data_IF_610443892860
#
_entry.id   IF_610443892860
#
_cell.length_a   1.000
_cell.length_b   1.000
_cell.length_c   1.000
_cell.angle_alpha   90.00
_cell.angle_beta   90.00
_cell.angle_gamma   90.00
#
_symmetry.space_group_name_H-M   'P 1'
#
loop_
_entity.id
_entity.type
_entity.pdbx_description
1 polymer ?
#
# COMPACT_ATOMS: atom_id res chain seq x y z
N UNK A 1 -11.39 -19.24 -17.97
CA UNK A 1 -11.15 -20.35 -19.22
C UNK A 1 -10.68 -21.08 -17.70
N UNK A 2 -10.66 -22.65 -18.53
CA UNK A 2 -10.35 -23.92 -17.91
C UNK A 2 -9.87 -24.81 -18.63
N UNK A 3 -8.74 -24.94 -18.23
CA UNK A 3 -7.70 -26.20 -18.80
C UNK A 3 -8.09 -27.69 -18.75
N UNK A 4 -7.63 -28.53 -19.15
CA UNK A 4 -8.58 -29.33 -19.15
C UNK A 4 -8.63 -30.50 -17.87
N UNK A 5 -7.84 -29.91 -16.70
CA UNK A 5 -7.79 -30.24 -15.56
C UNK A 5 -9.00 -29.40 -14.33
N UNK A 6 -9.48 -28.40 -15.17
CA UNK A 6 -10.66 -27.76 -14.31
C UNK A 6 -9.85 -26.79 -13.22
N UNK A 7 -8.76 -26.51 -13.77
CA UNK A 7 -8.01 -25.38 -13.22
C UNK A 7 -8.15 -23.98 -13.78
N UNK A 8 -8.01 -22.70 -13.25
CA UNK A 8 -8.11 -21.52 -13.91
C UNK A 8 -6.99 -21.50 -15.03
N UNK A 9 -7.20 -21.02 -16.04
CA UNK A 9 -6.22 -20.83 -16.99
C UNK A 9 -5.60 -19.27 -16.78
N UNK A 10 -4.15 -19.17 -16.69
CA UNK A 10 -3.87 -17.53 -16.32
C UNK A 10 -3.12 -17.34 -16.96
N UNK A 11 -2.34 -17.93 -17.77
CA UNK A 11 -2.16 -17.39 -19.41
C UNK A 11 -2.33 -16.62 -20.16
N UNK A 12 -1.08 -15.38 -20.22
CA UNK A 12 -0.83 -14.08 -20.76
C UNK A 12 -1.76 -12.71 -19.63
N UNK A 13 -2.14 -13.30 -18.50
CA UNK A 13 -2.33 -12.27 -17.36
C UNK A 13 -1.08 -12.00 -17.17
N UNK A 14 -1.09 -10.38 -17.51
CA UNK A 14 0.22 -8.95 -17.07
C UNK A 14 -0.23 -9.38 -15.19
N UNK A 15 0.87 -9.44 -14.32
CA UNK A 15 1.23 -9.33 -13.06
C UNK A 15 2.59 -8.49 -12.56
N UNK A 16 2.87 -8.05 -11.51
CA UNK A 16 3.56 -7.16 -11.26
C UNK A 16 4.69 -7.85 -10.06
N UNK A 17 5.18 -8.99 -9.98
CA UNK A 17 6.13 -9.41 -8.80
C UNK A 17 7.26 -8.56 -8.76
N UNK A 18 8.14 -8.91 -7.30
CA UNK A 18 9.03 -8.37 -7.04
C UNK A 18 10.19 -9.16 -7.57
N UNK A 19 11.05 -8.63 -8.91
CA UNK A 19 11.74 -9.26 -9.81
C UNK A 19 13.41 -9.55 -8.90
N UNK A 20 13.45 -8.84 -7.58
CA UNK A 20 14.68 -9.15 -6.68
C UNK A 20 14.45 -8.23 -5.39
N UNK A 21 14.60 -9.16 -4.63
CA UNK A 21 14.80 -8.68 -3.40
C UNK A 21 16.00 -8.20 -2.46
N UNK A 22 16.99 -8.37 -3.11
CA UNK A 22 18.58 -7.86 -2.92
C UNK A 22 18.83 -9.20 -2.03
N UNK A 23 20.38 -9.34 -1.95
CA UNK A 23 21.45 -9.99 -0.93
C UNK A 23 21.62 -9.28 0.27
N UNK A 24 20.84 -8.32 0.74
CA UNK A 24 21.23 -7.91 2.05
C UNK A 24 21.24 -8.57 3.15
N UNK A 25 21.91 -8.09 4.33
CA UNK A 25 21.66 -9.00 5.68
C UNK A 25 20.21 -9.51 6.16
N UNK A 26 19.17 -8.70 5.96
CA UNK A 26 18.19 -9.12 6.66
C UNK A 26 17.30 -10.04 5.40
N UNK A 27 17.64 -9.92 3.98
CA UNK A 27 17.13 -10.72 3.15
C UNK A 27 17.89 -11.95 3.47
N UNK A 28 19.16 -12.05 3.69
CA UNK A 28 20.12 -13.16 3.98
C UNK A 28 19.49 -14.14 5.31
N UNK A 29 19.39 -13.16 5.87
CA UNK A 29 19.02 -13.78 7.74
C UNK A 29 17.35 -14.56 7.41
N UNK A 30 16.27 -13.56 7.06
CA UNK A 30 15.10 -14.24 6.87
C UNK A 30 14.67 -15.42 5.66
N UNK A 31 15.72 -15.25 4.96
CA UNK A 31 15.74 -16.49 3.92
C UNK A 31 15.97 -18.14 4.38
N UNK A 32 16.47 -17.85 5.35
CA UNK A 32 18.05 -18.85 6.14
C UNK A 32 16.86 -19.33 7.79
N UNK A 33 16.05 -18.52 7.57
CA UNK A 33 15.48 -17.91 9.58
C UNK A 33 14.84 -19.49 9.43
N UNK A 34 14.32 -20.33 10.55
CA UNK A 34 13.89 -21.91 10.47
C UNK A 34 12.75 -22.06 10.45
N UNK A 35 12.19 -20.64 10.89
CA UNK A 35 10.70 -20.62 10.82
C UNK A 35 9.72 -19.98 9.51
N UNK A 36 10.62 -19.53 8.91
CA UNK A 36 10.33 -19.20 6.86
C UNK A 36 9.26 -19.63 6.57
N UNK A 37 9.30 -21.00 6.64
CA UNK A 37 7.57 -22.22 6.08
C UNK A 37 6.51 -21.71 6.30
N UNK A 38 6.72 -20.61 7.61
CA UNK A 38 4.96 -20.14 8.48
C UNK A 38 4.78 -19.13 7.82
N UNK A 39 5.57 -17.99 7.05
CA UNK A 39 5.49 -16.77 6.61
C UNK A 39 4.78 -16.99 5.23
N UNK A 40 3.27 -16.61 4.84
CA UNK A 40 2.84 -16.53 3.46
C UNK A 40 4.18 -15.60 2.60
N UNK A 41 3.76 -15.77 1.16
CA UNK A 41 4.84 -14.43 0.51
C UNK A 41 4.48 -13.01 0.91
N UNK A 42 3.60 -12.48 1.09
CA UNK A 42 2.93 -11.11 1.56
C UNK A 42 3.86 -11.41 3.08
N UNK A 43 3.59 -11.77 3.84
CA UNK A 43 3.98 -12.20 5.48
C UNK A 43 5.46 -11.60 5.05
N UNK A 44 6.48 -12.67 4.34
CA UNK A 44 7.57 -12.55 4.07
C UNK A 44 8.41 -11.19 3.72
N UNK A 45 7.26 -9.98 2.93
CA UNK A 45 7.81 -8.83 2.24
C UNK A 45 7.40 -8.16 3.34
N UNK A 46 6.52 -8.48 4.03
CA UNK A 46 6.38 -7.51 5.44
C UNK A 46 7.22 -7.13 6.18
N UNK A 47 7.76 -8.74 6.68
CA UNK A 47 8.87 -8.86 7.58
C UNK A 47 10.30 -8.22 7.17
N UNK A 48 10.50 -8.47 5.92
CA UNK A 48 11.26 -8.40 4.97
C UNK A 48 11.74 -6.53 5.08
N UNK A 49 10.64 -6.41 5.04
CA UNK A 49 10.40 -4.55 5.18
C UNK A 49 10.76 -4.21 6.65
N UNK A 50 10.29 -4.65 7.40
CA UNK A 50 10.30 -4.04 8.73
C UNK A 50 11.62 -4.51 9.13
N UNK A 51 12.47 -5.19 8.93
CA UNK A 51 13.76 -5.53 9.47
C UNK A 51 14.30 -4.39 8.62
N UNK A 52 14.59 -4.31 7.27
CA UNK A 52 15.00 -3.13 6.50
C UNK A 52 14.89 -1.73 7.28
N UNK A 53 13.70 -1.47 7.72
CA UNK A 53 13.47 0.16 8.54
C UNK A 53 13.66 0.14 9.15
N UNK A 54 13.70 -0.81 10.09
CA UNK A 54 14.51 -0.66 11.43
C UNK A 54 15.78 -0.69 11.37
N UNK A 55 16.59 -1.47 10.71
CA UNK A 55 18.34 -1.15 10.19
C UNK A 55 18.38 0.34 9.92
N UNK A 56 17.32 1.08 8.69
CA UNK A 56 17.59 2.33 8.09
C UNK A 56 17.39 2.93 9.41
N UNK A 57 16.75 3.01 9.95
CA UNK A 57 16.55 3.81 10.79
C UNK A 57 17.58 4.03 12.20
N UNK A 58 18.41 3.01 12.18
CA UNK A 58 19.85 2.63 13.51
C UNK A 58 19.25 2.13 14.50
N UNK A 59 18.13 1.30 14.09
CA UNK A 59 18.07 0.21 15.14
C UNK A 59 18.23 -1.35 15.10
N UNK A 60 19.38 -1.72 15.62
CA UNK A 60 19.41 -3.31 15.89
C UNK A 60 18.44 -3.80 16.35
N UNK A 61 17.92 -3.89 16.85
CA UNK A 61 16.36 -3.91 17.71
C UNK A 61 15.69 -2.69 18.60
N UNK A 62 14.50 -2.94 18.45
CA UNK A 62 13.37 -1.80 18.81
C UNK A 62 13.10 -1.68 20.16
N UNK A 63 13.21 -0.47 20.44
CA UNK A 63 12.92 -0.07 21.90
C UNK A 63 11.75 -1.09 22.44
N UNK A 64 12.13 -1.30 23.95
CA UNK A 64 10.55 -2.56 24.38
C UNK A 64 9.17 -2.03 24.27
N UNK A 65 9.11 -0.80 24.21
CA UNK A 65 7.34 -0.56 24.32
C UNK A 65 7.31 -0.24 23.14
N UNK A 66 8.18 -0.14 21.69
CA UNK A 66 8.34 0.19 20.32
C UNK A 66 6.40 -0.74 20.16
N UNK A 67 5.41 0.47 19.65
CA UNK A 67 4.68 -0.19 19.07
C UNK A 67 4.50 -0.78 17.48
N UNK A 68 3.85 -2.06 17.20
CA UNK A 68 3.85 -2.50 16.19
C UNK A 68 2.33 -2.00 15.16
N UNK A 69 1.84 -1.32 14.04
CA UNK A 69 1.18 -1.06 13.06
C UNK A 69 1.41 -1.78 11.88
N UNK A 70 0.86 -3.03 11.49
CA UNK A 70 0.87 -3.91 10.62
C UNK A 70 -0.09 -3.53 9.54
N UNK A 71 -0.18 -4.73 8.50
CA UNK A 71 -1.42 -5.07 7.69
C UNK A 71 -1.82 -6.84 7.76
N UNK A 72 -2.80 -7.04 7.71
CA UNK A 72 -2.65 -8.50 7.54
C UNK A 72 -2.40 -9.53 5.33
N UNK A 73 -1.64 -9.90 5.80
CA UNK A 73 -1.04 -10.66 4.73
C UNK A 73 -1.71 -12.33 4.79
N UNK A 74 -2.45 -12.71 4.74
CA UNK A 74 -2.46 -14.63 4.78
C UNK A 74 -2.73 -14.88 3.82
N UNK A 75 -2.26 -16.00 3.69
CA UNK A 75 -2.29 -16.51 2.84
C UNK A 75 -3.19 -17.09 1.91
N UNK A 76 -3.52 -16.72 0.36
CA UNK A 76 -4.66 -17.49 -0.43
C UNK A 76 -3.90 -18.38 -1.86
N UNK A 77 -3.19 -19.25 -1.15
CA UNK A 77 -2.64 -20.55 -2.51
C UNK A 77 -3.16 -21.65 -2.34
N UNK A 78 -4.03 -21.89 -3.06
CA UNK A 78 -4.64 -23.25 -2.84
C UNK A 78 -4.23 -23.70 -3.82
N UNK A 79 -2.71 -24.10 -4.06
CA UNK A 79 -1.86 -25.34 -4.28
C UNK A 79 -1.21 -25.90 -2.91
N UNK A 80 -1.11 -24.95 -2.21
CA UNK A 80 -0.25 -25.16 -1.17
C UNK A 80 -1.50 -25.56 0.65
N UNK A 81 -2.62 -24.88 -0.11
CA UNK A 81 -3.38 -25.22 1.01
C UNK A 81 -4.67 -25.84 0.29
N UNK A 82 -4.55 -26.43 -1.00
CA UNK A 82 -5.87 -27.80 -1.32
C UNK A 82 -5.55 -29.10 -0.29
N UNK A 83 -5.02 -28.93 0.48
CA UNK A 83 -4.95 -29.58 1.67
C UNK A 83 -6.78 -28.71 2.35
N UNK A 84 -6.98 -27.95 2.08
CA UNK A 84 -8.52 -28.01 2.71
C UNK A 84 -9.39 -28.56 2.15
N UNK A 85 -9.88 -29.65 2.94
CA UNK A 85 -10.45 -31.08 2.05
C UNK A 85 -11.88 -30.36 1.95
N UNK A 86 -12.78 -31.11 0.81
CA UNK A 86 -13.55 -31.58 1.05
C UNK A 86 -13.94 -32.87 2.00
N UNK A 87 -12.51 -33.26 2.63
CA UNK A 87 -12.71 -34.34 3.63
C UNK A 87 -11.13 -33.63 4.74
N UNK A 88 -11.53 -34.32 5.65
CA UNK A 88 -10.56 -34.24 7.30
C UNK A 88 -9.71 -33.68 6.42
N UNK A 89 -8.30 -33.13 6.98
CA UNK A 89 -7.26 -32.73 6.39
C UNK A 89 -6.89 -34.22 6.72
N UNK A 90 -5.81 -34.69 6.11
CA UNK A 90 -4.74 -36.26 6.78
C UNK A 90 -3.68 -34.86 7.25
N UNK A 91 -4.06 -35.34 8.93
CA UNK A 91 -3.48 -34.64 10.00
C UNK A 91 -1.63 -35.05 9.83
N UNK A 92 -1.36 -35.84 9.14
CA UNK A 92 0.04 -36.37 8.44
C UNK A 92 0.44 -35.27 7.51
N UNK A 93 -0.36 -34.30 6.47
CA UNK A 93 -0.03 -33.04 5.53
C UNK A 93 0.58 -31.94 6.42
N UNK A 94 -0.02 -31.54 7.55
CA UNK A 94 0.13 -30.11 7.91
C UNK A 94 1.06 -30.04 8.48
N UNK A 95 1.82 -29.34 8.04
CA UNK A 95 2.92 -28.72 8.92
C UNK A 95 1.90 -28.49 10.77
N UNK A 96 3.27 -28.43 11.82
CA UNK A 96 2.33 -28.40 13.29
C UNK A 96 1.69 -26.88 13.15
N UNK A 97 2.43 -26.01 12.68
CA UNK A 97 2.27 -24.38 13.06
C UNK A 97 1.33 -24.10 12.01
N UNK A 98 0.96 -25.19 10.81
CA UNK A 98 0.07 -24.31 9.68
C UNK A 98 -0.59 -23.32 9.52
N UNK A 99 -1.23 -23.02 11.43
CA UNK A 99 -2.16 -22.12 11.42
C UNK A 99 -1.45 -20.62 11.39
N UNK A 100 -0.35 -20.48 11.75
CA UNK A 100 0.12 -18.98 11.16
C UNK A 100 0.36 -18.70 10.25
N UNK A 101 0.32 -19.03 9.13
CA UNK A 101 0.07 -18.58 7.86
C UNK A 101 -1.60 -17.64 7.56
N UNK A 102 -1.88 -18.16 8.29
CA UNK A 102 -3.89 -17.50 8.00
C UNK A 102 -3.89 -16.73 9.12
N UNK A 103 -3.15 -16.50 10.32
CA UNK A 103 -3.25 -15.56 11.12
C UNK A 103 -2.84 -14.30 10.52
N UNK A 104 -4.02 -13.18 10.68
CA UNK A 104 -3.73 -11.97 10.07
C UNK A 104 -2.30 -10.94 11.22
N UNK A 105 -1.85 -11.29 12.43
CA UNK A 105 -0.72 -10.86 12.91
C UNK A 105 0.45 -11.57 12.66
N UNK A 106 0.66 -12.57 11.98
CA UNK A 106 1.79 -13.46 11.75
C UNK A 106 2.52 -12.53 11.81
N UNK A 107 2.97 -11.58 10.59
CA UNK A 107 4.05 -10.91 10.59
C UNK A 107 4.63 -9.72 11.30
N UNK A 108 2.94 -9.17 12.13
CA UNK A 108 3.95 -8.26 13.55
C UNK A 108 4.29 -9.08 14.33
N UNK A 109 3.72 -10.16 14.75
CA UNK A 109 4.77 -11.29 15.62
C UNK A 109 5.91 -11.57 14.99
N UNK A 110 6.35 -11.54 14.15
CA UNK A 110 7.80 -12.11 13.79
C UNK A 110 8.44 -11.10 14.09
N UNK A 111 8.21 -9.76 13.42
CA UNK A 111 8.89 -8.97 13.46
C UNK A 111 8.63 -8.12 14.92
N UNK A 112 7.86 -8.54 16.04
CA UNK A 112 8.21 -7.84 17.46
C UNK A 112 9.09 -8.93 18.22
N UNK A 113 9.05 -10.71 17.77
CA UNK A 113 9.90 -11.54 18.35
C UNK A 113 11.63 -11.37 17.68
N UNK A 114 11.80 -11.09 16.43
CA UNK A 114 13.28 -10.00 15.53
C UNK A 114 13.59 -9.17 16.72
N UNK A 115 12.69 -7.98 16.45
CA UNK A 115 13.39 -6.80 16.80
C UNK A 115 13.60 -6.54 17.86
N UNK A 116 12.88 -7.67 19.24
CA UNK A 116 13.10 -7.34 20.47
C UNK A 116 11.73 -6.26 21.37
N UNK A 117 11.03 -6.45 19.97
CA UNK A 117 9.26 -5.00 20.81
C UNK A 117 8.10 -5.69 21.18
N UNK A 118 7.94 -4.97 22.85
CA UNK A 118 7.04 -5.83 23.55
C UNK A 118 5.82 -4.75 23.44
N UNK A 119 5.63 -3.17 22.90
CA UNK A 119 4.58 -2.71 23.05
C UNK A 119 3.28 -2.88 22.34
N UNK A 120 2.46 -2.68 22.14
CA UNK A 120 0.67 -3.29 21.54
C UNK A 120 1.54 -3.21 19.86
N UNK A 121 0.82 -4.56 19.57
CA UNK A 121 0.98 -5.34 18.40
C UNK A 121 -0.37 -5.07 17.35
N UNK A 122 -0.77 -4.69 16.34
CA UNK A 122 -1.72 -3.81 16.16
C UNK A 122 -2.11 -4.16 14.32
N UNK A 123 -2.66 -4.73 13.91
CA UNK A 123 -3.38 -5.03 12.64
C UNK A 123 -4.44 -5.18 12.00
N UNK A 124 -4.12 -4.09 10.74
CA UNK A 124 -5.18 -3.63 9.81
C UNK A 124 -5.62 -4.61 8.80
N UNK A 125 -7.05 -4.77 9.06
CA UNK A 125 -7.42 -5.69 7.44
C UNK A 125 -8.57 -4.89 7.04
N UNK A 126 -8.37 -3.57 6.60
CA UNK A 126 -8.98 -3.13 5.24
C UNK A 126 -8.94 -2.88 4.01
N UNK A 127 -8.97 -4.04 3.47
CA UNK A 127 -8.18 -4.25 2.59
C UNK A 127 -7.50 -3.27 1.52
N UNK A 128 -7.95 -2.67 0.33
CA UNK A 128 -6.41 -2.01 0.00
C UNK A 128 -5.93 -0.66 0.53
N UNK A 129 -6.68 -0.43 1.72
CA UNK A 129 -6.82 1.11 2.21
C UNK A 129 -5.77 0.35 3.63
N UNK A 130 -5.24 -0.76 3.93
CA UNK A 130 -4.92 -1.38 5.26
C UNK A 130 -3.97 -0.53 5.45
N UNK A 131 -2.50 -0.81 4.44
CA UNK A 131 -1.78 0.02 4.52
C UNK A 131 -1.00 1.56 5.03
N UNK A 132 -2.30 2.47 4.64
CA UNK A 132 -2.31 3.78 4.73
C UNK A 132 -2.77 3.89 5.96
N UNK A 133 -3.88 3.03 6.60
CA UNK A 133 -4.41 3.36 7.79
C UNK A 133 -3.13 2.43 8.77
N UNK A 134 -2.90 1.59 8.67
CA UNK A 134 -1.82 1.05 9.94
C UNK A 134 -0.85 2.17 9.99
N UNK A 135 -0.45 3.32 8.98
CA UNK A 135 0.48 4.30 8.88
C UNK A 135 -0.19 5.41 9.51
N UNK A 136 -1.15 5.86 8.88
CA UNK A 136 -2.18 6.98 9.83
C UNK A 136 -2.30 6.31 11.18
N UNK A 137 -2.23 5.21 12.18
CA UNK A 137 -3.02 5.20 13.33
C UNK A 137 -1.83 4.84 13.97
N UNK A 138 -0.77 4.46 13.68
CA UNK A 138 0.98 4.80 14.02
C UNK A 138 0.98 6.16 13.86
N UNK A 139 0.57 6.74 13.37
CA UNK A 139 0.90 8.68 13.27
C UNK A 139 0.36 9.25 14.66
N UNK A 140 -1.42 8.85 14.58
CA UNK A 140 -1.93 9.36 15.69
C UNK A 140 -1.71 8.96 17.22
N UNK A 141 -0.68 7.37 17.36
CA UNK A 141 -0.15 7.22 18.38
C UNK A 141 1.23 8.05 18.98
N UNK A 142 1.70 7.94 17.88
CA UNK A 142 2.80 9.46 18.42
C UNK A 142 2.07 10.34 18.91
N UNK A 143 1.13 11.23 17.67
CA UNK A 143 0.39 13.00 18.02
C UNK A 143 0.25 12.77 19.12
N UNK A 144 -0.57 11.62 20.03
CA UNK A 144 -1.39 11.42 21.17
C UNK A 144 -0.45 11.45 22.24
N UNK A 145 0.81 11.05 22.46
CA UNK A 145 1.36 10.62 23.18
C UNK A 145 1.26 9.17 23.48
N UNK A 146 0.94 8.20 22.85
CA UNK A 146 0.25 6.98 23.12
C UNK A 146 1.49 6.18 23.05
N UNK A 147 2.33 6.14 21.62
CA UNK A 147 3.82 5.67 21.94
C UNK A 147 4.98 7.01 20.97
N UNK A 148 6.38 6.43 21.83
CA UNK A 148 7.17 6.69 21.58
C UNK A 148 7.25 6.80 20.24
N UNK A 149 7.73 5.62 19.87
CA UNK A 149 8.03 4.82 18.50
C UNK A 149 7.29 3.81 18.17
N UNK A 150 6.81 3.64 17.14
CA UNK A 150 6.10 2.99 16.08
C UNK A 150 6.68 2.39 14.88
N UNK A 151 6.98 1.02 14.71
CA UNK A 151 7.22 0.30 13.53
C UNK A 151 5.52 0.11 12.60
N UNK A 152 5.78 0.93 11.85
CA UNK A 152 4.53 0.69 10.50
C UNK A 152 5.14 -0.35 9.70
N UNK A 153 4.08 -1.18 9.23
CA UNK A 153 4.80 -2.22 8.52
C UNK A 153 3.89 -2.89 7.40
N UNK A 154 4.29 -2.87 6.46
CA UNK A 154 3.09 -3.30 5.20
C UNK A 154 3.70 -4.25 4.13
N UNK A 155 3.63 -5.40 3.67
CA UNK A 155 3.07 -6.46 2.73
C UNK A 155 2.43 -7.01 2.70
N UNK A 156 2.14 -7.30 1.25
CA UNK A 156 0.99 -8.33 0.89
C UNK A 156 1.96 -9.00 -0.67
N UNK A 157 1.14 -9.90 -1.03
CA UNK A 157 1.63 -11.27 -1.92
C UNK A 157 -0.29 -11.54 -2.81
N UNK A 158 -0.52 -11.09 -3.81
CA UNK A 158 -2.12 -11.51 -4.29
C UNK A 158 -1.50 -12.25 -5.88
N UNK A 159 -0.75 -12.94 -5.66
CA UNK A 159 -0.22 -13.56 -7.03
C UNK A 159 -0.53 -14.98 -7.06
N UNK A 160 -0.69 -15.71 -5.86
CA UNK A 160 -1.53 -17.29 -5.85
C UNK A 160 -2.54 -17.22 -6.75
N UNK A 161 -2.59 -18.63 -7.20
CA UNK A 161 -3.26 -19.06 -8.01
C UNK A 161 -4.95 -18.82 -7.27
N UNK A 162 -5.66 -18.95 -5.99
CA UNK A 162 -6.57 -17.81 -4.83
C UNK A 162 -6.78 -16.84 -5.25
N UNK A 163 -5.79 -16.04 -4.83
CA UNK A 163 -5.90 -14.69 -4.61
C UNK A 163 -6.12 -14.16 -6.20
N UNK A 164 -5.78 -15.03 -7.86
CA UNK A 164 -5.74 -14.32 -8.87
C UNK A 164 -7.46 -14.74 -9.17
N UNK A 165 -7.39 -16.10 -9.41
CA UNK A 165 -9.00 -16.78 -9.00
C UNK A 165 -10.41 -15.56 -8.67
N UNK A 166 -10.06 -15.34 -7.33
CA UNK A 166 -10.81 -13.99 -6.58
C UNK A 166 -11.02 -13.15 -7.12
N UNK A 167 -10.07 -12.53 -7.76
CA UNK A 167 -9.94 -11.10 -8.48
C UNK A 167 -10.51 -11.21 -9.91
N UNK A 168 -10.00 -12.71 -10.68
CA UNK A 168 -10.69 -12.90 -12.06
C UNK A 168 -12.21 -13.10 -11.93
N UNK A 169 -13.18 -13.30 -10.61
CA UNK A 169 -14.24 -13.67 -10.42
C UNK A 169 -14.90 -12.62 -10.19
N UNK A 170 -14.05 -11.26 -8.99
CA UNK A 170 -15.21 -9.90 -8.90
C UNK A 170 -14.70 -9.07 -10.22
N UNK A 171 -14.21 -9.66 -11.61
CA UNK A 171 -13.95 -8.65 -12.76
C UNK A 171 -13.23 -7.52 -12.49
N UNK A 172 -12.32 -7.63 -11.88
CA UNK A 172 -11.62 -6.21 -11.80
C UNK A 172 -9.78 -6.46 -12.37
N UNK A 173 -9.77 -7.50 -13.22
CA UNK A 173 -8.14 -7.55 -13.57
C UNK A 173 -8.44 -6.70 -14.59
N UNK A 174 -7.27 -6.16 -15.25
CA UNK A 174 -6.70 -5.84 -16.27
C UNK A 174 -6.61 -7.14 -17.57
N UNK A 175 -7.75 -6.93 -18.52
CA UNK A 175 -7.43 -8.38 -19.81
C UNK A 175 -6.69 -8.00 -20.48
N UNK A 176 -5.50 -6.40 -20.84
CA UNK A 176 -5.14 -6.29 -21.92
C UNK A 176 -3.73 -7.02 -21.36
N UNK A 177 -3.12 -8.02 -22.37
CA UNK A 177 -1.92 -8.77 -22.30
C UNK A 177 -0.58 -8.24 -22.79
N UNK A 178 -0.42 -6.82 -22.83
CA UNK A 178 0.74 -6.22 -23.32
C UNK A 178 0.99 -5.43 -21.63
N UNK A 179 2.11 -5.56 -21.10
CA UNK A 179 2.48 -4.62 -20.36
C UNK A 179 2.36 -3.84 -19.98
N UNK A 180 2.49 -3.00 -21.08
CA UNK A 180 2.30 -1.49 -21.22
C UNK A 180 1.18 -0.42 -21.96
N UNK A 181 0.33 -1.59 -21.54
CA UNK A 181 -1.36 -1.11 -21.82
C UNK A 181 -2.27 -1.62 -20.61
N UNK A 182 -1.18 -2.79 -19.71
CA UNK A 182 -2.29 -3.47 -18.70
C UNK A 182 -2.67 -2.49 -17.70
N UNK A 183 -2.12 -1.30 -17.37
CA UNK A 183 -2.10 -0.84 -16.12
C UNK A 183 -2.09 0.46 -16.50
N UNK A 184 -3.69 1.16 -16.15
CA UNK A 184 -3.82 2.20 -17.18
C UNK A 184 -4.79 3.00 -15.90
N UNK A 185 -4.12 3.43 -15.14
CA UNK A 185 -5.05 4.44 -14.01
C UNK A 185 -5.24 5.81 -14.70
N UNK A 186 -7.10 6.61 -14.49
CA UNK A 186 -7.48 7.23 -15.16
C UNK A 186 -7.51 7.24 -16.42
N UNK A 187 -7.07 6.42 -17.40
CA UNK A 187 -7.52 6.68 -19.02
C UNK A 187 -8.55 6.11 -19.34
N UNK A 188 -9.07 6.45 -20.40
CA UNK A 188 -10.29 5.97 -21.08
C UNK A 188 -10.32 4.69 -21.98
N UNK A 189 -9.01 4.31 -21.92
CA UNK A 189 -9.28 2.77 -22.00
C UNK A 189 -8.73 1.74 -20.77
N UNK A 190 -8.90 2.26 -19.44
CA UNK A 190 -8.70 1.23 -18.63
C UNK A 190 -9.87 0.22 -18.69
N UNK A 191 -9.27 -1.07 -18.08
CA UNK A 191 -10.28 -2.01 -18.13
C UNK A 191 -9.91 -3.25 -17.12
N UNK A 192 -9.54 -2.71 -15.50
CA UNK A 192 -9.08 -3.22 -14.31
C UNK A 192 -7.65 -2.90 -13.70
N UNK A 193 -6.89 -3.41 -13.13
CA UNK A 193 -5.81 -3.47 -12.25
C UNK A 193 -4.87 -4.71 -12.85
N UNK A 194 -3.75 -4.48 -12.66
CA UNK A 194 -2.63 -5.70 -12.62
C UNK A 194 -2.36 -5.88 -11.20
N UNK A 195 -2.34 -6.85 -10.90
CA UNK A 195 -1.93 -7.62 -9.73
C UNK A 195 -0.51 -7.42 -9.59
N UNK A 196 -0.04 -6.94 -8.16
CA UNK A 196 1.68 -6.67 -7.79
C UNK A 196 1.67 -7.71 -6.68
N UNK A 197 2.72 -7.70 -6.12
CA UNK A 197 3.33 -8.05 -4.42
C UNK A 197 4.40 -7.04 -4.24
N UNK A 198 4.71 -6.48 -2.88
CA UNK A 198 5.24 -5.83 -2.38
C UNK A 198 5.43 -5.68 -1.07
N UNK A 199 6.29 -4.95 -0.40
CA UNK A 199 6.33 -4.24 0.75
C UNK A 199 7.19 -2.70 1.21
N UNK A 200 6.82 -2.20 2.23
CA UNK A 200 7.07 -1.01 2.71
C UNK A 200 6.75 -0.85 3.89
N UNK A 201 7.62 -0.51 5.18
CA UNK A 201 8.00 -0.03 6.38
C UNK A 201 8.49 1.04 6.78
N UNK A 202 7.97 1.68 8.25
CA UNK A 202 8.41 2.89 8.30
C UNK A 202 8.27 2.83 9.96
N UNK A 203 9.45 3.48 10.54
CA UNK A 203 9.80 4.01 11.52
C UNK A 203 9.57 5.60 12.24
N UNK A 204 8.51 5.47 12.76
CA UNK A 204 7.67 6.44 12.81
C UNK A 204 8.02 7.27 14.59
N UNK A 205 8.55 8.33 14.74
CA UNK A 205 9.07 8.86 15.85
C UNK A 205 8.90 10.19 16.16
N UNK A 206 8.34 10.93 17.34
CA UNK A 206 8.28 12.24 17.71
C UNK A 206 9.52 12.82 17.29
N UNK A 207 8.97 13.91 16.18
CA UNK A 207 10.24 15.08 15.88
C UNK A 207 11.96 15.04 16.17
N UNK A 208 11.30 15.39 17.34
CA UNK A 208 12.25 16.04 18.91
C UNK A 208 12.90 14.77 19.02
N UNK A 209 11.84 13.48 19.08
CA UNK A 209 12.72 12.30 19.87
C UNK A 209 14.03 12.17 18.43
N UNK A 210 13.60 11.88 17.50
CA UNK A 210 14.33 11.85 15.95
C UNK A 210 15.61 12.72 16.06
N UNK A 211 15.05 13.43 16.09
CA UNK A 211 16.45 14.68 16.35
C UNK A 211 17.62 14.64 16.98
N UNK A 212 16.94 14.11 18.52
CA UNK A 212 18.00 14.21 19.32
C UNK A 212 18.78 13.13 19.62
N UNK A 213 17.88 11.91 18.79
CA UNK A 213 18.98 10.49 18.23
C UNK A 213 19.82 11.01 17.52
N UNK A 214 19.70 12.06 16.53
CA UNK A 214 21.10 12.23 15.20
C UNK A 214 19.94 11.59 13.86
N UNK A 215 18.73 10.69 13.92
CA UNK A 215 18.34 9.74 12.56
C UNK A 215 18.21 11.03 11.49
N UNK A 216 18.53 10.53 10.31
CA UNK A 216 17.71 11.77 9.37
C UNK A 216 16.44 11.23 9.19
N UNK A 217 15.60 12.29 9.31
CA UNK A 217 14.09 12.33 9.05
C UNK A 217 13.98 12.71 7.48
N UNK A 218 12.95 11.43 6.81
CA UNK A 218 12.95 11.62 5.53
C UNK A 218 11.38 12.46 4.82
N UNK A 219 10.59 12.57 5.99
CA UNK A 219 9.40 13.08 5.85
C UNK A 219 8.41 13.26 7.49
N UNK A 220 7.78 14.24 7.56
CA UNK A 220 6.67 14.29 8.70
C UNK A 220 5.07 13.84 8.01
N UNK A 221 4.41 12.91 9.06
CA UNK A 221 2.88 12.98 8.35
C UNK A 221 2.64 14.01 9.36
N UNK A 222 1.66 14.99 8.39
CA UNK A 222 0.89 16.60 9.33
C UNK A 222 -0.66 15.59 9.32
N UNK A 223 -0.97 14.88 8.34
CA UNK A 223 -2.40 14.57 9.28
C UNK A 223 -2.89 13.04 8.10
N UNK A 224 -4.15 12.87 9.10
CA UNK A 224 -4.54 11.17 8.48
C UNK A 224 -6.16 11.68 8.74
N UNK A 225 -6.40 10.84 8.05
CA UNK A 225 -8.54 10.18 8.00
C UNK A 225 -8.87 9.34 7.45
N UNK A 226 -9.36 8.26 8.24
CA UNK A 226 -10.26 7.09 7.45
C UNK A 226 -11.66 7.82 7.34
N UNK A 227 -12.64 7.02 6.73
CA UNK A 227 -14.34 6.89 6.65
C UNK A 227 -14.46 5.26 5.84
N UNK A 228 -15.98 5.28 6.40
CA UNK A 228 -16.72 3.79 5.85
C UNK A 228 -17.89 4.55 4.98
N UNK A 229 -17.93 4.16 3.80
CA UNK A 229 -18.90 4.07 2.87
C UNK A 229 -20.48 3.70 3.37
N UNK A 230 -20.03 2.87 4.17
CA UNK A 230 -21.18 2.41 4.50
C UNK A 230 -22.46 1.75 3.46
N UNK A 231 -22.00 1.76 2.52
CA UNK A 231 -23.00 0.91 1.05
C UNK A 231 -22.07 -0.57 0.76
N UNK A 232 -22.33 -0.88 -0.74
CA UNK A 232 -21.45 -1.87 -1.07
C UNK A 232 -20.40 -2.85 -0.87
N UNK A 233 -20.65 -3.62 -0.78
CA UNK A 233 -19.06 -4.43 -0.38
C UNK A 233 -18.24 -4.32 -1.19
N UNK A 234 -18.08 -4.19 -2.29
CA UNK A 234 -17.37 -4.53 -3.23
C UNK A 234 -17.18 -2.87 -4.12
N UNK A 235 -18.36 -2.21 -3.91
CA UNK A 235 -18.08 -1.08 -5.31
C UNK A 235 -17.99 0.18 -4.25
N UNK A 236 -17.09 1.58 -5.24
CA UNK A 236 -16.95 2.16 -3.62
C UNK A 236 -18.13 3.15 -4.20
N UNK A 237 -18.83 4.14 -3.25
CA UNK A 237 -20.16 5.21 -3.38
C UNK A 237 -19.71 5.70 -4.86
N UNK A 238 -20.44 5.99 -5.53
CA UNK A 238 -19.54 6.51 -6.94
C UNK A 238 -20.24 7.87 -6.82
N UNK A 239 -20.50 8.61 -5.50
CA UNK A 239 -20.02 10.04 -5.46
C UNK A 239 -19.06 10.36 -4.79
N UNK A 240 -18.50 9.57 -3.94
CA UNK A 240 -17.21 9.37 -3.44
C UNK A 240 -17.45 10.30 -2.04
N UNK A 241 -18.74 10.30 -1.17
CA UNK A 241 -18.46 11.29 -0.24
C UNK A 241 -17.89 11.22 1.01
N UNK A 242 -17.51 9.97 1.29
CA UNK A 242 -17.00 9.85 2.54
C UNK A 242 -15.63 9.98 2.14
N UNK A 243 -15.28 9.70 0.98
CA UNK A 243 -13.50 9.21 0.50
C UNK A 243 -13.30 10.82 0.58
N UNK A 244 -14.45 11.80 0.12
CA UNK A 244 -13.87 13.35 0.07
C UNK A 244 -13.78 13.41 1.50
N UNK A 245 -14.48 12.95 2.22
CA UNK A 245 -14.61 13.30 3.69
C UNK A 245 -13.43 13.10 4.26
N UNK A 246 -12.45 11.98 4.00
CA UNK A 246 -11.38 11.53 4.43
C UNK A 246 -10.43 12.49 4.40
N UNK A 247 -10.43 13.05 2.53
CA UNK A 247 -9.63 14.07 2.28
C UNK A 247 -9.54 15.34 3.03
N UNK A 248 -10.76 16.01 3.32
CA UNK A 248 -10.78 16.92 3.91
C UNK A 248 -10.70 16.82 5.44
N UNK A 249 -10.84 16.03 5.88
CA UNK A 249 -10.35 15.78 7.52
C UNK A 249 -9.10 15.95 7.58
N UNK A 250 -7.96 15.02 6.60
CA UNK A 250 -6.89 14.90 6.68
C UNK A 250 -5.99 16.37 6.32
N UNK A 251 -6.84 17.13 5.32
CA UNK A 251 -5.75 18.24 5.36
C UNK A 251 -6.33 19.20 6.28
N UNK A 252 -7.47 19.24 7.17
CA UNK A 252 -7.95 19.80 8.05
C UNK A 252 -7.00 19.22 9.33
N UNK A 253 -6.56 18.46 9.69
CA UNK A 253 -5.82 18.21 10.68
C UNK A 253 -4.20 18.39 10.44
N UNK A 254 -3.81 18.72 9.55
CA UNK A 254 -2.67 18.99 8.72
C UNK A 254 -2.48 20.74 8.96
N UNK A 255 -3.28 20.63 9.03
CA UNK A 255 -4.16 22.58 9.07
C UNK A 255 -3.58 23.24 7.73
N UNK A 256 -3.70 22.27 6.93
CA UNK A 256 -3.22 22.59 5.25
C UNK A 256 -4.92 23.08 4.37
N UNK A 257 -4.60 24.03 3.15
CA UNK A 257 -5.91 23.95 2.55
C UNK A 257 -5.44 22.98 1.37
N UNK A 258 -6.63 23.04 0.07
CA UNK A 258 -5.96 21.99 -0.72
C UNK A 258 -4.87 22.89 -1.99
N UNK A 259 -4.73 24.73 -1.37
CA UNK A 259 -3.88 25.13 -2.24
C UNK A 259 -2.53 24.91 -1.46
N UNK A 260 -2.24 24.53 -0.77
CA UNK A 260 -0.72 24.10 0.30
C UNK A 260 -0.64 22.23 -0.03
N UNK A 261 -1.31 21.48 -1.20
CA UNK A 261 -0.50 20.54 -1.54
C UNK A 261 -0.09 20.24 -2.90
N UNK A 262 1.26 20.12 -2.90
CA UNK A 262 2.04 20.04 -4.21
C UNK A 262 1.61 18.79 -4.85
N UNK A 263 1.67 17.83 -4.51
CA UNK A 263 1.35 16.54 -5.34
C UNK A 263 0.23 15.35 -4.73
N UNK A 264 -0.78 15.05 -5.35
CA UNK A 264 -1.45 13.65 -5.10
C UNK A 264 -1.17 12.51 -5.35
N UNK A 265 -0.53 11.50 -4.60
CA UNK A 265 -0.63 10.28 -5.52
C UNK A 265 -1.80 8.95 -4.85
N UNK A 266 -2.56 9.52 -5.65
CA UNK A 266 -4.22 8.83 -6.07
C UNK A 266 -3.98 7.22 -5.67
N UNK A 267 -4.89 6.71 -5.24
CA UNK A 267 -5.40 5.11 -5.11
C UNK A 267 -5.49 4.85 -7.10
N UNK A 268 -5.77 5.77 -7.99
CA UNK A 268 -5.74 4.87 -8.98
C UNK A 268 -5.79 3.75 -9.81
N UNK A 269 -6.19 2.51 -9.50
CA UNK A 269 -6.58 1.58 -9.55
C UNK A 269 -6.57 0.89 -10.86
N UNK A 270 -6.66 1.75 -12.03
CA UNK A 270 -7.12 1.00 -13.65
C UNK A 270 -8.51 0.69 -13.82
N UNK A 271 -9.62 0.82 -12.61
CA UNK A 271 -10.99 0.01 -12.88
C UNK A 271 -11.83 1.42 -12.80
N UNK A 272 -13.16 0.65 -13.74
CA UNK A 272 -13.39 1.75 -14.14
C UNK A 272 -14.59 2.30 -13.22
N UNK A 273 -14.66 2.23 -11.76
CA UNK A 273 -15.80 2.56 -10.86
C UNK A 273 -14.89 3.32 -10.14
N UNK A 274 -13.90 3.04 -9.84
CA UNK A 274 -13.00 3.83 -9.02
C UNK A 274 -12.04 4.99 -9.26
N UNK A 275 -11.51 4.68 -10.47
CA UNK A 275 -11.01 6.03 -11.19
C UNK A 275 -12.28 7.31 -11.28
N UNK A 276 -13.42 6.90 -12.09
CA UNK A 276 -14.27 7.87 -12.53
C UNK A 276 -14.93 8.37 -11.04
N UNK A 277 -14.43 7.83 -9.77
CA UNK A 277 -14.89 8.46 -8.43
C UNK A 277 -13.96 8.82 -8.16
N UNK A 278 -12.48 8.65 -7.95
CA UNK A 278 -11.73 9.44 -7.70
C UNK A 278 -11.15 10.67 -8.15
N UNK A 279 -11.47 10.68 -9.81
CA UNK A 279 -10.97 11.64 -10.24
C UNK A 279 -12.47 13.13 -10.16
N UNK A 280 -13.58 12.51 -9.59
CA UNK A 280 -14.62 13.58 -9.51
C UNK A 280 -14.42 14.17 -8.42
N UNK A 281 -13.74 13.19 -7.19
CA UNK A 281 -13.32 13.45 -5.73
C UNK A 281 -12.31 14.55 -6.09
N UNK A 282 -11.43 14.27 -6.78
CA UNK A 282 -9.76 15.31 -6.75
C UNK A 282 -10.93 16.77 -7.39
N UNK A 283 -11.43 16.24 -8.58
CA UNK A 283 -12.19 17.96 -9.01
C UNK A 283 -13.06 18.93 -8.06
N UNK A 284 -13.65 18.19 -7.27
CA UNK A 284 -14.11 19.05 -5.73
C UNK A 284 -13.03 19.21 -5.29
N UNK A 285 -12.26 18.50 -4.55
CA UNK A 285 -11.17 18.90 -3.51
C UNK A 285 -10.23 20.16 -3.95
N UNK A 286 -9.67 19.89 -5.40
CA UNK A 286 -8.93 20.62 -5.92
C UNK A 286 -9.41 21.23 -6.96
N UNK A 287 -10.23 22.44 -7.18
CA UNK A 287 -11.12 22.98 -8.27
C UNK A 287 -9.87 23.84 -9.45
N UNK A 288 -9.82 23.26 -10.68
CA UNK A 288 -9.18 24.25 -11.45
C UNK A 288 -7.96 23.44 -11.86
N UNK A 289 -7.10 23.84 -12.52
CA UNK A 289 -6.16 23.28 -13.67
C UNK A 289 -5.01 23.56 -13.18
N UNK A 290 -4.93 24.38 -12.03
CA UNK A 290 -3.41 25.02 -11.47
C UNK A 290 -3.64 23.74 -9.78
N UNK A 291 -4.25 23.17 -9.73
CA UNK A 291 -4.36 21.75 -8.71
C UNK A 291 -3.11 21.57 -8.52
N UNK A 292 -2.95 20.36 -7.53
CA UNK A 292 -1.80 19.17 -7.33
C UNK A 292 -1.57 18.62 -8.38
N UNK A 293 -0.02 17.87 -8.54
CA UNK A 293 0.30 16.94 -9.64
C UNK A 293 -0.33 15.58 -9.27
N UNK A 294 -0.97 15.04 -10.58
CA UNK A 294 -1.46 13.99 -9.81
C UNK A 294 -0.97 12.80 -10.40
N UNK A 295 -0.24 12.24 -9.40
CA UNK A 295 0.48 10.62 -9.92
C UNK A 295 -0.58 9.59 -9.89
N UNK A 296 -0.07 8.22 -10.26
CA UNK A 296 -0.74 6.99 -9.90
C UNK A 296 0.40 5.81 -9.84
N UNK A 297 1.07 5.29 -8.80
CA UNK A 297 2.05 4.33 -8.26
C UNK A 297 1.46 2.83 -8.73
N UNK A 298 0.57 2.60 -8.81
CA UNK A 298 0.20 1.27 -9.16
C UNK A 298 -0.13 1.17 -11.14
N UNK A 299 0.25 2.22 -11.66
CA UNK A 299 0.91 2.56 -12.95
C UNK A 299 2.14 1.78 -13.39
N UNK A 300 2.63 1.38 -12.13
CA UNK A 300 4.06 0.99 -12.13
C UNK A 300 4.47 -0.36 -11.10
N UNK A 301 3.64 -0.17 -10.56
CA UNK A 301 4.25 -1.37 -9.22
C UNK A 301 3.14 -2.53 -9.66
N UNK A 302 2.05 -1.95 -10.17
CA UNK A 302 0.64 -3.07 -10.10
C UNK A 302 -0.31 -2.49 -8.92
N UNK A 303 -1.49 -3.56 -8.53
CA UNK A 303 -1.95 -3.28 -7.25
C UNK A 303 -1.60 -4.37 -6.33
N UNK A 304 -1.03 -3.43 -4.95
CA UNK A 304 -0.10 -4.42 -3.95
C UNK A 304 -1.13 -4.80 -2.79
N UNK A 305 -2.57 -4.57 -3.31
CA UNK A 305 -3.48 -4.88 -2.20
C UNK A 305 -3.51 -4.11 -0.74
N UNK A 306 -2.70 -4.73 0.19
CA UNK A 306 -3.14 -4.20 2.00
C UNK A 306 -1.76 -3.34 1.43
N UNK A 307 -0.51 -3.62 1.23
CA UNK A 307 0.39 -3.12 1.22
C UNK A 307 0.80 -1.86 0.27
N UNK A 308 -0.42 -1.43 -0.34
CA UNK A 308 -0.24 -0.49 -1.58
C UNK A 308 -0.34 1.16 -0.73
N UNK A 309 -0.89 1.48 -0.06
CA UNK A 309 -0.69 2.60 0.85
C UNK A 309 0.84 3.00 1.41
N UNK A 310 1.28 1.94 2.42
CA UNK A 310 2.54 2.01 2.88
C UNK A 310 3.75 2.09 1.39
N UNK A 311 3.18 1.66 0.72
CA UNK A 311 4.49 0.98 -0.87
C UNK A 311 4.47 2.41 -1.48
N UNK A 312 2.91 3.33 -1.36
CA UNK A 312 3.04 4.18 -2.53
C UNK A 312 3.32 5.26 -1.86
N UNK A 313 3.29 5.57 0.25
CA UNK A 313 3.85 6.47 0.42
C UNK A 313 5.30 6.88 0.54
N UNK A 314 6.13 5.69 0.48
CA UNK A 314 7.10 5.39 0.85
C UNK A 314 8.07 5.89 -1.14
N UNK A 315 7.39 4.96 -2.18
CA UNK A 315 7.93 6.12 -3.44
C UNK A 315 7.22 7.54 -3.62
N UNK A 316 6.05 7.77 -3.07
CA UNK A 316 6.25 9.25 -3.12
C UNK A 316 7.21 10.06 -2.25
N UNK A 317 7.63 10.12 -1.22
CA UNK A 317 8.92 10.50 0.26
C UNK A 317 10.33 9.94 -0.97
N UNK A 318 10.25 9.14 -1.63
CA UNK A 318 11.56 8.73 -1.93
C UNK A 318 11.71 9.41 -3.72
N UNK A 319 10.82 9.44 -4.43
CA UNK A 319 10.16 10.05 -5.80
C UNK A 319 10.70 12.14 -5.63
N UNK A 320 10.04 12.62 -4.28
CA UNK A 320 10.04 13.93 -4.04
C UNK A 320 12.29 14.46 -3.06
N UNK A 321 12.20 13.14 -2.53
CA UNK A 321 13.72 13.30 -2.67
C UNK A 321 14.81 13.24 -3.16
N UNK A 322 14.70 12.60 -4.30
CA UNK A 322 15.20 12.23 -6.00
C UNK A 322 15.08 13.59 -6.43
N UNK A 323 14.02 14.62 -6.21
CA UNK A 323 12.68 15.32 -7.25
C UNK A 323 12.78 14.24 -8.75
N UNK A 324 12.49 13.26 -8.82
CA UNK A 324 11.77 12.35 -9.45
C UNK A 324 10.31 13.02 -9.65
N UNK A 325 9.20 13.73 -10.76
CA UNK A 325 7.83 13.34 -10.88
C UNK A 325 7.68 12.14 -11.84
N UNK A 326 6.96 11.49 -10.79
CA UNK A 326 6.39 10.31 -11.83
C UNK A 326 5.57 10.39 -12.45
N UNK A 327 5.61 9.54 -13.81
CA UNK A 327 4.12 9.70 -14.30
C UNK A 327 3.15 8.75 -14.13
N UNK A 328 2.08 8.80 -14.50
CA UNK A 328 0.92 8.05 -14.84
C UNK A 328 1.52 6.98 -16.07
N UNK A 329 2.32 5.96 -15.31
CA UNK A 329 2.92 5.19 -16.98
C UNK A 329 1.67 4.82 -17.66
N UNK A 330 1.28 4.47 -18.96
CA UNK A 330 0.70 4.82 -19.89
C UNK A 330 -0.75 5.19 -20.21
N UNK A 331 -0.82 6.63 -19.24
CA UNK A 331 -1.77 7.36 -19.58
C UNK A 331 -1.87 8.23 -20.80
N UNK A 332 -3.04 8.11 -21.72
CA UNK A 332 -2.55 8.52 -22.95
C UNK A 332 -3.69 9.59 -23.05
N UNK A 333 -5.09 9.26 -22.80
CA UNK A 333 -6.65 9.81 -22.88
C UNK A 333 -6.93 9.55 -21.30
N UNK A 334 -6.64 11.10 -20.89
CA UNK A 334 -6.71 11.05 -19.54
C UNK A 334 -8.72 11.33 -19.52
N UNK A 335 -9.36 10.97 -18.23
CA UNK A 335 -10.85 10.68 -18.10
C UNK A 335 -11.52 11.95 -17.98
N UNK A 336 -10.84 13.11 -17.89
CA UNK A 336 -11.22 14.15 -17.19
C UNK A 336 -9.90 15.34 -17.83
N UNK A 337 -9.81 16.98 -17.63
CA UNK A 337 -8.95 17.52 -18.34
C UNK A 337 -9.20 18.39 -16.62
N UNK A 338 -10.16 18.32 -16.05
CA UNK A 338 -9.81 18.77 -14.80
C UNK A 338 -9.00 18.62 -13.20
N UNK A 339 -8.11 18.17 -14.01
CA UNK A 339 -7.10 17.38 -13.00
C UNK A 339 -4.95 17.59 -14.10
N UNK A 340 -4.40 17.83 -13.10
CA UNK A 340 -3.16 17.73 -13.43
C UNK A 340 -2.23 16.84 -13.42
N UNK A 341 -2.68 15.47 -13.93
CA UNK A 341 -2.29 14.48 -14.36
C UNK A 341 -0.74 14.44 -14.35
N UNK A 342 0.29 13.97 -14.18
CA UNK A 342 1.50 14.08 -14.59
C UNK A 342 1.35 12.60 -15.95
N UNK A 343 1.49 13.06 -17.20
CA UNK A 343 1.41 12.60 -18.59
C UNK A 343 3.22 12.19 -18.62
N UNK A 344 3.06 10.82 -19.14
CA UNK A 344 4.35 10.33 -19.94
C UNK A 344 4.94 10.95 -20.87
N UNK A 345 5.90 11.49 -21.09
CA UNK A 345 6.68 12.19 -22.16
C UNK A 345 6.58 13.51 -22.66
N UNK A 346 5.55 14.55 -21.82
CA UNK A 346 5.67 15.66 -21.11
C UNK A 346 6.93 16.21 -20.50
N UNK A 347 7.39 17.27 -20.53
CA UNK A 347 8.67 18.03 -19.88
C UNK A 347 8.17 18.42 -18.50
N UNK A 348 9.01 17.94 -17.53
CA UNK A 348 8.59 18.05 -15.94
C UNK A 348 7.60 18.46 -15.83
N UNK A 349 6.66 18.20 -15.29
CA UNK A 349 5.69 19.33 -14.50
C UNK A 349 6.43 20.26 -13.04
N UNK A 350 6.41 21.15 -12.94
CA UNK A 350 7.42 22.14 -12.56
C UNK A 350 7.57 21.37 -11.17
N UNK A 351 9.06 21.10 -11.03
CA UNK A 351 9.83 20.95 -9.35
C UNK A 351 8.50 20.89 -8.05
N UNK A 352 7.60 19.46 -8.61
CA UNK A 352 6.73 19.24 -7.38
C UNK A 352 6.79 18.15 -6.42
N UNK A 353 7.85 16.99 -6.57
CA UNK A 353 8.23 16.55 -6.30
C UNK A 353 9.54 17.06 -6.00
N UNK A 354 9.67 17.50 -4.80
CA UNK A 354 10.96 18.10 -3.97
C UNK A 354 11.09 17.52 -2.46
N UNK A 355 12.41 17.94 -2.12
CA UNK A 355 12.20 18.67 -0.63
C UNK A 355 11.51 19.58 -0.08
N UNK A 356 10.63 19.47 0.93
CA UNK A 356 9.61 20.88 1.21
C UNK A 356 8.84 20.44 0.88
N UNK A 357 7.74 19.85 -0.36
CA UNK A 357 7.06 19.58 -0.42
C UNK A 357 5.84 18.86 0.42
N UNK A 358 4.24 19.49 -0.20
CA UNK A 358 3.33 18.58 1.01
C UNK A 358 3.08 18.19 -0.13
N UNK A 359 2.53 16.42 0.47
CA UNK A 359 1.80 15.79 -0.57
C UNK A 359 0.71 15.03 0.31
N UNK A 360 -0.45 14.91 -0.68
CA UNK A 360 -1.41 13.50 -0.32
C UNK A 360 -1.96 12.05 -0.80
N UNK A 361 -1.29 11.53 0.23
CA UNK A 361 -1.52 10.07 -0.20
C UNK A 361 -3.06 9.58 -0.08
N UNK A 362 -3.89 9.07 -0.97
CA UNK A 362 -5.37 8.15 -0.50
C UNK A 362 -5.25 6.76 -1.04
N UNK A 363 -6.25 6.05 -0.71
CA UNK A 363 -6.12 4.88 -0.80
C UNK A 363 -8.25 4.06 -0.33
N UNK A 364 -8.22 3.36 -1.11
CA UNK A 364 -10.06 3.24 -1.19
C UNK A 364 -9.52 1.25 -1.32
N UNK A 365 -10.49 1.16 -0.31
CA UNK A 365 -10.31 -0.48 -0.53
C UNK A 365 -12.12 -1.41 -0.38
N UNK A 366 -12.25 -2.36 -0.84
CA UNK A 366 -13.40 -3.02 -0.77
C UNK A 366 -14.23 -3.11 0.84
N UNK A 367 -15.09 -3.22 0.80
CA UNK A 367 -15.82 -2.56 1.92
C UNK A 367 -16.10 -1.42 2.07
N UNK A 368 -15.82 -0.54 1.43
CA UNK A 368 -16.28 1.16 1.60
C UNK A 368 -14.82 1.52 2.03
N UNK A 369 -13.42 0.95 2.72
CA UNK A 369 -12.35 1.64 3.40
C UNK A 369 -11.84 2.83 2.02
N UNK A 370 -12.20 3.95 2.98
CA UNK A 370 -11.49 5.23 2.62
C UNK A 370 -10.02 5.97 4.01
N UNK A 371 -9.19 5.86 3.06
CA UNK A 371 -7.90 6.42 4.18
C UNK A 371 -7.35 7.70 3.16
N UNK A 372 -7.11 8.56 3.66
CA UNK A 372 -6.10 9.72 3.29
C UNK A 372 -4.97 10.52 4.42
N UNK A 373 -3.94 10.30 4.11
CA UNK A 373 -2.71 10.78 4.58
C UNK A 373 -1.87 12.08 4.59
N UNK A 374 -2.05 13.20 4.85
CA UNK A 374 -0.79 14.36 4.38
C UNK A 374 0.24 14.09 4.75
N UNK A 375 1.71 14.21 4.13
CA UNK A 375 2.53 14.42 4.42
C UNK A 375 4.02 15.95 3.69
N UNK A 376 4.85 16.47 4.67
CA UNK A 376 5.33 16.75 4.07
C UNK A 376 6.85 16.52 4.32
N UNK A 377 7.69 16.35 2.61
CA UNK A 377 8.88 15.55 2.86
C UNK A 377 9.95 16.50 3.29
N UNK A 378 11.17 16.01 4.43
CA UNK A 378 11.72 17.07 4.58
C UNK A 378 12.85 17.72 3.74
N UNK A 379 13.32 18.77 3.98
CA UNK A 379 14.03 19.48 3.23
C UNK A 379 16.10 18.61 3.12
#
# INVERSE_FOLDING_TARGET
>A
MKNGAGRPDFDGLVICPVPDMGDDAPFAFLSSWRHRRYLSRGAFLDVLAGLRAALSAGFEGLPEDCVLSGTAAPSLDFERESGLPPAPPEEDRLDALWLLRWLPNTATTVLASLLGARGAGLTYGSACASGLIALGEGFLRIRHGLAETVLVHAGDSRLSSGALLGYAKAHTLSHHLSPDASSLPFDRDRRGFVPGEGGAAFVLEDRSAAQKRGTRILAEITGYAATLDGGALTAPDPKGIQAEKAVRRALAMADLTPGDIDFVSAHGTGTGLNDAMEAGLLARVFPGKDGPAVTAFKSWTGHLASACGAVETALAIICAQERITPPVRGLRHPLTDSLRFVLPGTAPAPDVFKPGSCGLVENFGFGGQNAALCLRVEA
#
